data_IF_122662377009
#
_entry.id   IF_122662377009
#
_cell.length_a   1.000
_cell.length_b   1.000
_cell.length_c   1.000
_cell.angle_alpha   90.00
_cell.angle_beta   90.00
_cell.angle_gamma   90.00
#
_symmetry.space_group_name_H-M   'P 1'
#
loop_
_entity.id
_entity.type
_entity.pdbx_description
1 polymer ?
#
# COMPACT_ATOMS: atom_id res chain seq x y z
N UNK A 1 17.58 47.10 -34.38
CA UNK A 1 16.67 46.32 -33.80
C UNK A 1 16.09 45.03 -34.68
N UNK A 2 16.48 43.86 -33.60
CA UNK A 2 16.22 42.57 -34.18
C UNK A 2 16.20 41.43 -32.69
N UNK A 3 15.16 41.40 -31.94
CA UNK A 3 14.75 40.71 -30.62
C UNK A 3 13.63 40.41 -29.79
N UNK A 4 12.57 40.63 -30.99
CA UNK A 4 11.04 40.79 -30.53
C UNK A 4 10.53 39.46 -30.99
N UNK A 5 11.26 38.77 -31.91
CA UNK A 5 10.55 37.43 -32.61
C UNK A 5 10.93 35.81 -31.78
N UNK A 6 12.07 36.18 -31.09
CA UNK A 6 13.03 34.95 -30.35
C UNK A 6 11.87 34.33 -28.67
N UNK A 7 11.34 35.99 -28.17
CA UNK A 7 10.38 35.44 -26.98
C UNK A 7 9.49 34.94 -27.14
N UNK A 8 8.47 35.74 -28.29
CA UNK A 8 7.65 34.85 -28.19
C UNK A 8 6.87 33.67 -28.58
N UNK A 9 8.35 33.22 -29.38
CA UNK A 9 8.32 31.50 -29.67
C UNK A 9 8.44 30.16 -28.72
N UNK A 10 9.69 31.21 -28.31
CA UNK A 10 9.64 30.83 -26.23
C UNK A 10 8.56 30.46 -25.52
N UNK A 11 7.65 31.63 -25.33
CA UNK A 11 6.45 31.81 -24.71
C UNK A 11 5.46 30.78 -24.82
N UNK A 12 5.01 30.75 -26.70
CA UNK A 12 4.28 29.67 -27.36
C UNK A 12 4.88 28.40 -26.24
N UNK A 13 5.92 28.25 -26.96
CA UNK A 13 6.32 26.47 -26.57
C UNK A 13 6.84 26.69 -25.32
N UNK A 14 6.89 26.72 -24.05
CA UNK A 14 6.49 26.79 -22.85
C UNK A 14 5.57 26.96 -22.61
N UNK A 15 4.61 27.51 -22.88
CA UNK A 15 2.40 27.14 -22.48
C UNK A 15 2.30 26.20 -23.14
N UNK A 16 2.58 25.39 -24.03
CA UNK A 16 2.27 23.94 -24.76
C UNK A 16 2.93 22.78 -23.90
N UNK A 17 4.35 23.02 -23.67
CA UNK A 17 4.73 22.01 -22.59
C UNK A 17 4.22 21.97 -21.01
N UNK A 18 3.94 23.29 -20.23
CA UNK A 18 3.33 23.01 -19.24
C UNK A 18 1.97 22.53 -19.79
N UNK A 19 1.24 22.95 -20.93
CA UNK A 19 -0.44 22.41 -20.56
C UNK A 19 -0.18 20.90 -20.69
N UNK A 20 0.71 20.44 -21.68
CA UNK A 20 1.17 19.16 -22.11
C UNK A 20 1.22 18.17 -20.96
N UNK A 21 1.68 18.87 -19.66
CA UNK A 21 2.17 17.91 -18.52
C UNK A 21 1.21 18.51 -17.48
N UNK A 22 -0.17 18.98 -17.86
CA UNK A 22 -1.18 18.89 -16.33
C UNK A 22 -1.54 17.52 -16.33
N UNK A 23 -2.14 17.01 -17.20
CA UNK A 23 -2.71 15.69 -17.58
C UNK A 23 -2.05 14.31 -16.87
N UNK A 24 -0.79 14.31 -17.39
CA UNK A 24 0.15 13.10 -16.98
C UNK A 24 0.24 13.22 -15.42
N UNK A 25 0.87 14.70 -15.31
CA UNK A 25 1.10 15.23 -13.57
C UNK A 25 -0.33 14.69 -12.73
N UNK A 26 -1.01 14.91 -13.04
CA UNK A 26 -2.54 14.78 -12.45
C UNK A 26 -2.50 13.09 -12.37
N UNK A 27 -2.39 12.40 -13.27
CA UNK A 27 -2.67 11.08 -13.62
C UNK A 27 -1.65 10.09 -12.83
N UNK A 28 -0.46 10.72 -12.54
CA UNK A 28 0.85 10.02 -12.11
C UNK A 28 0.50 10.16 -10.44
N UNK A 29 0.05 11.36 -10.59
CA UNK A 29 -0.27 11.92 -8.78
C UNK A 29 -1.16 11.62 -8.64
N UNK A 30 -2.28 10.94 -9.14
CA UNK A 30 -3.29 10.42 -8.89
C UNK A 30 -3.10 9.00 -8.15
N UNK A 31 -2.59 8.31 -9.27
CA UNK A 31 -2.09 7.11 -9.23
C UNK A 31 -1.26 6.54 -8.13
N UNK A 32 -0.09 7.70 -7.80
CA UNK A 32 1.10 7.47 -6.39
C UNK A 32 -0.02 7.39 -4.93
N UNK A 33 -1.18 8.68 -5.12
CA UNK A 33 -2.02 8.58 -4.39
C UNK A 33 -2.55 7.32 -3.67
N UNK A 34 -3.18 6.85 -4.56
CA UNK A 34 -4.49 5.67 -4.49
C UNK A 34 -3.96 4.40 -4.55
N UNK A 35 -2.49 4.21 -4.75
CA UNK A 35 -1.69 3.70 -4.14
C UNK A 35 -1.18 3.36 -2.86
N UNK A 36 -0.51 4.48 -2.11
CA UNK A 36 -0.33 4.74 -1.07
C UNK A 36 -1.20 4.89 -0.41
N UNK A 37 -2.62 5.06 -0.67
CA UNK A 37 -3.68 4.81 0.50
C UNK A 37 -4.40 3.38 0.65
N UNK A 38 -3.84 2.73 -0.65
CA UNK A 38 -3.91 1.28 -0.32
C UNK A 38 -2.78 0.33 0.31
N UNK A 39 -1.45 1.16 0.05
CA UNK A 39 -0.25 0.28 0.77
C UNK A 39 -0.90 0.82 2.95
N UNK A 40 -1.19 -0.21 3.12
CA UNK A 40 -1.68 0.02 4.33
C UNK A 40 -3.11 -1.09 4.86
N UNK A 41 -3.97 -1.12 3.45
CA UNK A 41 -4.91 -2.11 3.60
C UNK A 41 -4.81 -4.06 3.08
N UNK A 42 -3.64 -3.95 2.73
CA UNK A 42 -3.18 -5.58 2.62
C UNK A 42 -2.76 -6.00 3.84
N UNK A 43 -2.93 -7.40 3.83
CA UNK A 43 -2.16 -8.04 5.74
C UNK A 43 -0.89 -8.13 6.14
N UNK A 44 -0.71 -7.31 6.93
CA UNK A 44 0.75 -7.13 7.28
C UNK A 44 1.38 -8.36 7.38
N UNK A 45 2.90 -8.11 7.64
CA UNK A 45 4.00 -9.56 8.00
C UNK A 45 3.59 -10.37 9.07
N UNK A 46 2.48 -9.66 9.89
CA UNK A 46 2.28 -10.34 11.32
C UNK A 46 0.47 -10.60 11.26
N UNK A 47 -0.01 -10.04 10.48
CA UNK A 47 -1.43 -10.38 9.95
C UNK A 47 -1.72 -11.32 9.46
N UNK A 48 -2.43 -12.19 10.36
CA UNK A 48 -3.05 -13.57 10.29
C UNK A 48 -4.49 -13.27 9.39
N UNK A 49 -4.65 -14.26 8.76
CA UNK A 49 -5.91 -14.26 7.78
C UNK A 49 -6.23 -15.88 7.69
N UNK A 50 -7.78 -15.95 8.50
CA UNK A 50 -8.11 -17.06 8.42
C UNK A 50 -8.87 -17.55 7.02
N UNK A 51 -8.83 -18.79 6.22
CA UNK A 51 -9.05 -18.93 5.16
C UNK A 51 -9.12 -20.35 4.97
N UNK A 52 -9.57 -21.05 3.48
CA UNK A 52 -9.65 -22.62 3.52
C UNK A 52 -8.73 -23.17 2.38
N UNK A 53 -8.08 -24.27 2.18
CA UNK A 53 -7.27 -24.83 1.63
C UNK A 53 -7.89 -25.06 0.45
N UNK A 54 -7.04 -24.04 -0.99
CA UNK A 54 -7.69 -24.13 -2.29
C UNK A 54 -8.39 -22.34 -2.63
N UNK A 55 -8.62 -21.67 -1.15
CA UNK A 55 -8.67 -20.22 -1.54
C UNK A 55 -7.58 -19.48 -2.21
N UNK A 56 -7.99 -18.39 -2.44
CA UNK A 56 -7.20 -17.63 -3.06
C UNK A 56 -6.08 -16.31 -2.20
N UNK A 57 -5.25 -16.33 -2.36
CA UNK A 57 -4.19 -15.91 -1.10
C UNK A 57 -3.62 -14.78 -1.94
N UNK A 58 -3.47 -13.65 -1.29
CA UNK A 58 -2.56 -12.38 -1.25
C UNK A 58 -1.42 -12.35 -0.97
N UNK A 59 -0.46 -11.49 -1.47
CA UNK A 59 1.27 -11.44 -1.36
C UNK A 59 1.86 -11.33 -0.19
N UNK A 60 0.76 -10.81 0.53
CA UNK A 60 0.98 -10.64 2.61
C UNK A 60 -0.06 -11.28 2.63
N UNK A 61 0.75 -11.23 4.27
CA UNK A 61 -0.11 -12.02 5.59
C UNK A 61 0.30 -13.48 6.09
N UNK A 62 -0.17 -13.68 7.30
CA UNK A 62 0.09 -15.34 7.21
C UNK A 62 -1.23 -16.26 7.59
N UNK A 63 -1.58 -16.78 6.81
CA UNK A 63 -3.04 -17.47 6.51
C UNK A 63 -3.08 -18.89 7.73
N UNK A 64 -4.18 -19.02 8.06
CA UNK A 64 -4.43 -19.95 8.97
C UNK A 64 -6.09 -21.23 8.44
N UNK A 65 -5.70 -22.04 8.33
CA UNK A 65 -6.84 -22.79 8.25
C UNK A 65 -8.15 -22.43 9.20
N UNK A 66 -9.32 -21.68 9.15
CA UNK A 66 -10.23 -21.52 10.13
C UNK A 66 -10.99 -23.05 10.84
N UNK A 67 -10.51 -24.06 10.07
CA UNK A 67 -11.24 -25.73 11.20
C UNK A 67 -10.15 -25.91 11.71
N UNK A 68 -9.00 -26.11 11.05
CA UNK A 68 -8.09 -26.91 12.07
C UNK A 68 -6.64 -26.49 12.56
N UNK A 69 -6.72 -24.72 12.68
CA UNK A 69 -6.33 -23.99 13.11
C UNK A 69 -4.51 -24.20 12.19
N UNK A 70 -3.99 -25.05 11.27
CA UNK A 70 -2.94 -25.32 10.43
C UNK A 70 -2.69 -24.09 9.83
N UNK A 71 -1.30 -24.12 9.41
CA UNK A 71 -0.73 -23.00 8.95
C UNK A 71 -0.70 -23.26 7.32
N UNK A 72 -1.22 -22.16 6.41
CA UNK A 72 -1.59 -22.01 5.30
C UNK A 72 -0.54 -21.51 4.67
N UNK A 73 0.29 -21.44 3.80
CA UNK A 73 1.50 -20.36 2.81
C UNK A 73 0.53 -20.21 1.06
N UNK A 74 0.68 -19.33 1.32
CA UNK A 74 0.41 -18.91 -0.65
C UNK A 74 1.72 -19.73 -1.43
N UNK A 75 1.05 -20.59 -2.15
CA UNK A 75 2.13 -21.58 -3.48
C UNK A 75 1.90 -21.17 -4.33
N UNK A 76 2.44 -21.15 -5.49
CA UNK A 76 2.48 -21.14 -6.79
C UNK A 76 1.01 -19.94 -7.27
N UNK A 77 0.28 -19.82 -8.31
CA UNK A 77 -0.72 -18.95 -8.50
C UNK A 77 -2.05 -18.51 -8.09
N UNK A 78 -1.01 -18.44 -6.52
CA UNK A 78 -1.83 -17.72 -5.25
C UNK A 78 -3.04 -18.87 -4.88
N UNK A 79 -2.38 -19.55 -4.35
CA UNK A 79 -3.25 -20.78 -4.01
C UNK A 79 -2.83 -21.17 -2.37
N UNK A 80 -3.71 -21.53 -1.60
CA UNK A 80 -3.12 -22.10 -0.46
C UNK A 80 -3.34 -23.26 -0.03
N UNK A 81 -1.70 -23.83 0.68
CA UNK A 81 -1.52 -24.90 0.77
C UNK A 81 -0.65 -24.86 2.34
N UNK A 82 -0.91 -26.31 3.16
CA UNK A 82 -0.42 -26.52 4.12
C UNK A 82 1.14 -26.09 4.22
N UNK A 83 1.41 -25.38 5.27
CA UNK A 83 2.87 -25.15 5.52
C UNK A 83 3.59 -25.14 6.98
N UNK A 84 4.95 -24.90 7.02
CA UNK A 84 5.39 -24.34 9.02
C UNK A 84 4.85 -22.89 8.91
N UNK A 85 3.94 -22.88 9.99
CA UNK A 85 3.83 -21.22 10.68
C UNK A 85 5.23 -20.89 11.10
N UNK A 86 5.20 -19.65 10.34
CA UNK A 86 6.81 -18.54 11.02
C UNK A 86 6.73 -17.42 10.64
N UNK A 87 7.10 -16.71 11.75
CA UNK A 87 7.06 -15.45 12.40
C UNK A 87 8.10 -14.85 11.76
N UNK A 88 8.91 -13.51 10.82
CA UNK A 88 9.96 -13.17 10.93
C UNK A 88 10.30 -12.59 12.08
N UNK A 89 11.34 -12.92 12.36
CA UNK A 89 11.86 -12.19 13.83
C UNK A 89 11.76 -13.17 14.87
N UNK A 90 10.77 -14.20 15.09
CA UNK A 90 10.28 -14.54 16.16
C UNK A 90 11.30 -16.12 16.36
N UNK A 91 11.94 -16.45 17.68
CA UNK A 91 12.33 -17.60 17.88
C UNK A 91 11.27 -19.22 17.53
N UNK A 92 12.14 -20.19 17.57
CA UNK A 92 11.97 -21.66 17.24
C UNK A 92 10.09 -21.64 18.17
N UNK A 93 10.89 -21.44 19.36
CA UNK A 93 10.51 -21.69 20.62
C UNK A 93 8.92 -20.91 20.79
N UNK A 94 9.15 -19.66 20.23
CA UNK A 94 8.19 -18.69 20.27
C UNK A 94 7.01 -19.12 19.31
N UNK A 95 7.53 -19.49 17.90
CA UNK A 95 6.92 -19.81 16.77
C UNK A 95 6.03 -21.63 17.41
N UNK A 96 6.50 -22.17 17.85
CA UNK A 96 5.72 -23.29 18.46
C UNK A 96 5.09 -23.02 19.29
N UNK A 97 5.25 -21.95 20.39
CA UNK A 97 4.19 -21.45 21.40
C UNK A 97 2.61 -21.22 20.34
N UNK A 98 2.86 -20.08 19.65
CA UNK A 98 1.82 -19.59 18.82
C UNK A 98 1.22 -20.81 18.31
N UNK A 99 2.10 -22.00 17.57
CA UNK A 99 1.19 -22.94 17.16
C UNK A 99 0.36 -23.66 17.81
N UNK A 100 1.15 -24.40 19.16
CA UNK A 100 0.49 -24.88 20.18
C UNK A 100 -0.97 -23.98 20.63
N UNK A 101 -0.31 -23.20 20.88
CA UNK A 101 -2.06 -22.27 21.11
C UNK A 101 -3.09 -21.94 20.24
N UNK A 102 -2.74 -22.06 18.90
CA UNK A 102 -3.55 -21.76 17.67
C UNK A 102 -4.47 -23.33 17.74
N UNK A 103 -3.79 -24.24 17.45
CA UNK A 103 -4.28 -25.38 17.52
C UNK A 103 -5.01 -25.63 18.93
N UNK A 104 -5.08 -25.33 20.33
CA UNK A 104 -5.72 -25.47 21.18
C UNK A 104 -7.55 -24.51 20.89
N UNK A 105 -6.94 -23.80 20.21
CA UNK A 105 -8.27 -23.13 19.94
C UNK A 105 -8.97 -23.34 18.19
N UNK A 106 -8.56 -24.14 17.90
CA UNK A 106 -9.70 -25.12 17.00
C UNK A 106 -10.32 -26.06 17.55
N UNK A 107 -9.29 -27.02 18.50
CA UNK A 107 -10.16 -28.16 19.31
C UNK A 107 -11.77 -27.81 20.02
N UNK A 108 -11.29 -26.15 20.34
CA UNK A 108 -13.03 -26.07 20.68
C UNK A 108 -13.70 -25.66 20.00
N UNK A 109 -13.63 -25.93 18.80
CA UNK A 109 -14.96 -26.00 16.94
C UNK A 109 -14.17 -24.94 16.25
N UNK A 110 -12.89 -24.83 16.04
CA UNK A 110 -12.22 -24.05 14.85
C UNK A 110 -12.42 -22.53 15.53
N UNK A 111 -11.68 -21.80 14.52
CA UNK A 111 -11.22 -20.40 14.87
C UNK A 111 -12.28 -19.43 14.47
N UNK A 112 -12.93 -18.80 15.07
CA UNK A 112 -13.70 -17.83 15.32
C UNK A 112 -12.90 -16.21 14.98
N UNK A 113 -14.61 -15.91 14.49
CA UNK A 113 -14.01 -13.97 14.27
C UNK A 113 -13.48 -13.31 15.61
N UNK A 114 -13.81 -14.02 16.98
CA UNK A 114 -13.93 -13.45 18.33
C UNK A 114 -12.47 -14.18 18.36
N UNK A 115 -11.42 -14.99 17.83
CA UNK A 115 -10.64 -15.11 18.60
C UNK A 115 -9.49 -14.99 17.72
N UNK A 116 -9.85 -14.09 16.12
CA UNK A 116 -8.99 -13.75 15.72
C UNK A 116 -8.25 -12.19 16.31
N UNK A 117 -9.17 -11.63 17.39
CA UNK A 117 -8.26 -10.30 17.83
C UNK A 117 -7.69 -10.64 19.17
N UNK A 118 -8.06 -12.38 19.76
CA UNK A 118 -6.80 -12.11 20.80
C UNK A 118 -5.45 -13.12 19.94
N UNK A 119 -5.97 -13.91 18.94
CA UNK A 119 -4.62 -14.28 18.04
C UNK A 119 -4.10 -13.34 17.35
N UNK A 120 -4.76 -11.98 17.51
CA UNK A 120 -3.71 -10.75 16.58
C UNK A 120 -3.10 -10.40 17.63
N UNK A 121 -3.70 -10.18 18.62
CA UNK A 121 -3.33 -9.18 20.34
C UNK A 121 -2.09 -10.26 20.21
N UNK A 122 -2.06 -11.38 20.93
CA UNK A 122 -0.56 -11.50 21.11
C UNK A 122 0.10 -12.01 20.34
N UNK A 123 -0.02 -12.13 19.12
CA UNK A 123 1.41 -11.64 17.57
C UNK A 123 1.70 -10.18 18.14
N UNK A 124 0.86 -9.23 18.19
CA UNK A 124 1.65 -8.20 18.10
C UNK A 124 2.14 -7.32 19.42
N UNK A 125 1.77 -8.34 20.88
CA UNK A 125 2.69 -8.28 22.04
C UNK A 125 3.66 -8.71 21.41
N UNK A 126 4.06 -10.10 21.03
CA UNK A 126 5.81 -10.42 20.71
C UNK A 126 6.39 -9.64 19.99
N UNK A 127 5.51 -9.43 18.99
CA UNK A 127 6.14 -8.46 17.67
C UNK A 127 7.03 -6.99 18.19
N UNK A 128 6.13 -6.73 19.33
CA UNK A 128 6.32 -5.54 19.75
C UNK A 128 7.38 -5.61 20.97
N UNK A 129 7.99 -6.88 21.31
CA UNK A 129 8.92 -7.35 22.30
C UNK A 129 10.26 -7.63 21.40
N UNK A 130 10.04 -7.34 20.12
CA UNK A 130 11.46 -8.28 19.17
C UNK A 130 12.43 -6.80 19.21
N UNK A 131 13.78 -6.94 19.11
CA UNK A 131 14.89 -6.39 19.07
C UNK A 131 15.20 -5.46 17.94
N UNK A 132 15.80 -3.96 17.92
CA UNK A 132 15.46 -3.32 16.79
C UNK A 132 16.01 -3.84 15.56
N UNK A 133 15.63 -3.86 14.69
CA UNK A 133 15.69 -4.76 13.30
C UNK A 133 15.76 -5.54 13.19
N UNK A 134 15.30 -6.26 14.05
CA UNK A 134 14.51 -7.93 13.54
C UNK A 134 13.06 -8.15 13.24
N UNK A 135 12.39 -6.71 13.46
CA UNK A 135 10.94 -6.55 13.45
C UNK A 135 10.96 -6.13 11.96
N UNK A 136 9.73 -6.77 10.99
CA UNK A 136 9.50 -6.65 9.56
C UNK A 136 8.42 -5.07 9.69
N UNK A 137 9.08 -3.85 9.82
CA UNK A 137 7.87 -2.79 9.57
C UNK A 137 6.87 -3.08 8.43
N UNK A 138 5.93 -2.88 8.91
CA UNK A 138 4.52 -2.82 8.07
C UNK A 138 5.39 -1.93 7.25
N UNK A 139 5.41 -1.88 5.57
CA UNK A 139 4.86 -0.85 4.83
C UNK A 139 4.33 0.50 4.34
N UNK A 140 5.23 1.78 4.85
CA UNK A 140 4.13 2.81 4.89
C UNK A 140 3.47 3.41 3.99
N UNK A 141 2.54 3.29 3.18
CA UNK A 141 2.15 4.28 2.02
C UNK A 141 2.59 5.86 2.01
N UNK A 142 3.21 6.29 3.06
CA UNK A 142 3.45 7.67 3.31
C UNK A 142 4.54 8.35 2.11
N UNK A 143 5.41 7.58 1.40
CA UNK A 143 5.76 8.20 1.00
C UNK A 143 5.37 8.07 -0.84
N UNK A 144 4.38 7.03 -0.75
CA UNK A 144 3.80 7.24 -1.99
C UNK A 144 2.62 8.20 -1.82
N UNK A 145 1.98 8.71 -0.92
CA UNK A 145 0.87 9.52 -0.64
C UNK A 145 1.57 10.96 -0.83
N UNK A 146 2.96 11.30 -0.07
CA UNK A 146 3.45 12.16 -0.27
C UNK A 146 3.95 12.57 -2.00
N UNK A 147 4.44 11.60 -2.78
CA UNK A 147 4.87 11.96 -3.63
C UNK A 147 3.80 11.96 -4.86
N UNK A 148 2.69 11.72 -4.53
CA UNK A 148 1.43 11.94 -5.40
C UNK A 148 0.76 12.94 -5.19
N UNK A 149 1.33 13.81 -3.72
CA UNK A 149 0.27 14.57 -3.35
C UNK A 149 0.96 16.13 -3.87
N UNK A 150 2.40 15.53 -3.92
CA UNK A 150 3.20 16.75 -4.58
C UNK A 150 3.06 16.88 -6.27
N UNK A 151 2.91 16.21 -6.64
CA UNK A 151 3.03 15.90 -7.98
C UNK A 151 0.96 16.34 -8.52
N UNK A 152 0.39 16.07 -7.81
CA UNK A 152 -1.33 16.04 -7.84
C UNK A 152 -1.06 17.93 -7.65
N UNK A 153 -0.34 18.30 -6.98
CA UNK A 153 -0.31 20.28 -6.38
C UNK A 153 0.41 20.85 -7.60
N UNK A 154 1.67 20.51 -8.04
CA UNK A 154 2.15 20.62 -9.71
C UNK A 154 0.96 20.76 -10.45
N UNK A 155 0.56 19.62 -10.69
CA UNK A 155 -0.50 19.43 -12.18
C UNK A 155 -1.93 20.60 -11.60
N UNK A 156 -2.11 20.83 -10.58
CA UNK A 156 -3.20 21.85 -10.32
C UNK A 156 -2.77 23.20 -10.31
N UNK A 157 -1.57 23.58 -9.88
CA UNK A 157 -0.83 24.88 -9.83
C UNK A 157 -0.80 25.11 -11.24
N UNK A 158 0.02 24.45 -12.22
CA UNK A 158 -0.04 24.33 -13.72
C UNK A 158 -1.35 24.61 -14.52
N UNK A 159 -2.23 23.98 -13.88
CA UNK A 159 -3.75 24.30 -14.39
C UNK A 159 -4.29 25.67 -13.91
N UNK A 160 -4.09 26.01 -12.67
CA UNK A 160 -4.45 27.47 -12.44
C UNK A 160 -3.77 28.39 -12.91
N UNK A 161 -2.69 28.60 -13.37
CA UNK A 161 -1.62 29.05 -14.71
C UNK A 161 -2.16 29.61 -15.76
N UNK A 162 -2.67 28.28 -16.18
CA UNK A 162 -2.66 28.46 -17.42
C UNK A 162 -4.67 28.78 -17.89
N UNK A 163 -5.28 28.80 -16.76
CA UNK A 163 -6.46 29.20 -16.69
C UNK A 163 -6.49 30.33 -16.71
N UNK A 164 -5.85 31.55 -15.67
CA UNK A 164 -5.75 32.76 -15.68
C UNK A 164 -5.32 32.97 -16.68
N UNK A 165 -4.12 32.43 -17.63
CA UNK A 165 -3.73 33.09 -18.77
C UNK A 165 -4.13 33.20 -19.99
N UNK A 166 -5.14 31.87 -19.66
CA UNK A 166 -5.88 32.16 -21.05
C UNK A 166 -7.51 32.95 -20.76
N UNK A 167 -8.05 33.51 -19.55
CA UNK A 167 -9.10 34.43 -18.93
C UNK A 167 -8.41 35.69 -19.52
N UNK A 168 -7.26 36.18 -18.94
CA UNK A 168 -6.45 37.42 -19.03
C UNK A 168 -6.61 37.44 -20.92
N UNK A 169 -5.89 36.48 -21.93
CA UNK A 169 -6.09 36.59 -22.92
C UNK A 169 -7.87 37.00 -23.59
N UNK A 170 -8.29 36.29 -23.22
CA UNK A 170 -10.03 36.22 -23.70
C UNK A 170 -10.90 37.73 -23.12
N UNK A 171 -10.31 38.41 -22.12
CA UNK A 171 -10.41 39.64 -21.21
C UNK A 171 -9.47 40.59 -22.67
N UNK A 172 -8.52 40.64 -23.29
CA UNK A 172 -8.19 41.49 -23.53
C UNK A 172 -8.25 41.25 -24.94
N UNK A 173 -9.20 40.63 -25.74
CA UNK A 173 -9.66 40.98 -26.76
C UNK A 173 -9.09 39.73 -28.33
N UNK A 174 -7.94 39.10 -27.65
CA UNK A 174 -7.10 38.64 -28.93
C UNK A 174 -7.91 36.90 -28.82
#
# INVERSE_FOLDING_TARGET
MRRKSSDSTAVALLTVLAGSLILPLLLVGGIFVAVGLNTGSAPGPYTVVFAAVGDECGAKGQYLEASTGEPLRCMGPGVLRTSSLEFPGFSREQNDDVRHWLATLAEDGGLSVFDHRSVQTKIDGIADGLPPGTRVERESGSTMIWIGAALTGAGLALASGFARRWHQNRRAGF
#
